data_IF_875578732329
#
_entry.id   IF_875578732329
#
_cell.length_a   1.000
_cell.length_b   1.000
_cell.length_c   1.000
_cell.angle_alpha   90.00
_cell.angle_beta   90.00
_cell.angle_gamma   90.00
#
_symmetry.space_group_name_H-M   'P 1'
#
loop_
_entity.id
_entity.type
_entity.pdbx_description
1 polymer ?
#
# COMPACT_ATOMS: atom_id res chain seq x y z
N UNK A 1 -8.64 1.13 0.39
CA UNK A 1 -8.97 1.49 -0.65
C UNK A 1 -9.69 2.77 -1.13
N UNK A 2 -9.08 3.55 -1.84
CA UNK A 2 -9.43 5.34 -1.86
C UNK A 2 -10.03 5.22 -3.52
N UNK A 3 -11.57 5.25 -3.11
CA UNK A 3 -12.28 5.73 -5.06
C UNK A 3 -12.27 7.00 -5.43
N UNK A 4 -11.70 6.70 -6.93
CA UNK A 4 -11.35 7.94 -7.49
C UNK A 4 -11.90 7.50 -9.36
N UNK A 5 -12.89 8.34 -8.97
CA UNK A 5 -13.96 7.79 -10.34
C UNK A 5 -14.24 6.78 -10.60
N UNK A 6 -14.22 5.85 -11.77
CA UNK A 6 -14.66 4.37 -11.62
C UNK A 6 -13.35 3.69 -11.21
N UNK A 7 -12.17 4.59 -11.03
CA UNK A 7 -11.09 3.47 -10.51
C UNK A 7 -11.05 3.32 -8.81
N UNK A 8 -10.28 2.25 -8.50
CA UNK A 8 -9.93 2.54 -6.71
C UNK A 8 -8.46 2.11 -6.35
N UNK A 9 -8.45 2.94 -6.26
CA UNK A 9 -6.78 2.62 -5.28
C UNK A 9 -6.42 2.29 -4.36
N UNK A 10 -5.74 1.41 -4.47
CA UNK A 10 -5.38 0.09 -3.41
C UNK A 10 -3.97 -0.16 -2.86
N UNK A 11 -3.97 0.61 -1.69
CA UNK A 11 -2.66 0.95 -0.93
C UNK A 11 -1.91 -0.17 -0.06
N UNK A 12 -1.18 -0.76 -1.15
CA UNK A 12 -0.38 -2.06 -0.83
C UNK A 12 1.24 -1.45 0.50
N UNK A 13 1.46 -1.44 1.57
CA UNK A 13 2.35 -1.50 2.06
C UNK A 13 3.74 -2.00 1.61
N UNK A 14 4.68 -1.32 1.35
CA UNK A 14 6.30 -2.31 0.27
C UNK A 14 7.28 -1.90 1.05
N UNK A 15 7.32 -1.76 2.35
CA UNK A 15 8.75 -1.15 3.15
C UNK A 15 10.47 -2.27 2.27
N UNK A 16 11.04 -1.52 2.65
CA UNK A 16 12.31 -1.60 2.61
C UNK A 16 12.97 -0.66 1.90
N UNK A 17 12.81 -0.12 0.48
CA UNK A 17 13.63 1.44 0.68
C UNK A 17 13.48 2.37 1.58
N UNK A 18 12.17 2.43 1.99
CA UNK A 18 11.73 3.48 3.83
C UNK A 18 10.96 2.40 4.52
N UNK A 19 10.57 2.63 6.07
CA UNK A 19 9.97 1.56 6.25
C UNK A 19 8.33 2.51 6.16
N UNK A 20 7.99 3.59 5.31
CA UNK A 20 7.19 3.80 4.75
C UNK A 20 6.41 3.94 3.78
N UNK A 21 7.43 3.06 2.29
CA UNK A 21 7.34 3.11 1.27
C UNK A 21 5.98 2.36 1.10
N UNK A 22 5.08 2.46 -0.33
CA UNK A 22 4.00 2.21 -0.42
C UNK A 22 3.80 2.01 -1.74
N UNK A 23 3.33 1.40 -2.28
CA UNK A 23 2.96 0.68 -3.57
C UNK A 23 1.20 1.25 -3.63
N UNK A 24 0.80 1.80 -4.94
CA UNK A 24 -0.75 2.41 -5.13
C UNK A 24 -0.94 1.34 -6.65
N UNK A 25 -1.72 0.42 -6.18
CA UNK A 25 -2.40 -0.61 -7.17
C UNK A 25 -3.75 0.31 -7.85
N UNK A 26 -4.19 0.90 -9.11
CA UNK A 26 -5.19 1.62 -9.50
C UNK A 26 -5.79 0.38 -10.63
N UNK A 27 -7.30 0.35 -10.51
CA UNK A 27 -7.91 -0.59 -11.07
C UNK A 27 -9.42 -0.13 -11.39
N UNK A 28 -9.71 -0.59 -12.37
CA UNK A 28 -11.79 -0.55 -12.11
C UNK A 28 -12.16 -1.09 -11.04
N UNK A 29 -13.02 -0.28 -10.41
CA UNK A 29 -14.37 -0.66 -9.13
C UNK A 29 -14.63 -2.03 -9.42
N UNK A 30 -14.12 -2.96 -8.58
CA UNK A 30 -14.60 -4.67 -8.78
C UNK A 30 -13.08 -5.33 -8.68
N UNK A 31 -12.39 -4.98 -9.25
CA UNK A 31 -10.86 -5.59 -9.56
C UNK A 31 -9.99 -5.07 -8.06
N UNK A 32 -9.81 -6.41 -7.35
CA UNK A 32 -9.00 -6.67 -6.34
C UNK A 32 -7.56 -6.84 -6.50
N UNK A 33 -6.90 -6.20 -5.77
CA UNK A 33 -5.36 -6.93 -5.68
C UNK A 33 -5.20 -8.70 -5.54
N UNK A 34 -6.14 -8.95 -5.44
CA UNK A 34 -6.40 -10.47 -4.70
C UNK A 34 -7.16 -11.32 -5.80
N UNK A 35 -7.77 -10.42 -6.78
CA UNK A 35 -8.79 -10.95 -8.37
C UNK A 35 -7.27 -10.93 -9.09
N UNK A 36 -6.36 -10.12 -8.87
CA UNK A 36 -5.09 -10.32 -9.69
C UNK A 36 -4.18 -11.45 -9.34
N UNK A 37 -4.39 -12.03 -8.14
CA UNK A 37 -4.01 -13.40 -7.41
C UNK A 37 -4.73 -14.58 -7.58
N UNK A 38 -4.20 -15.13 -9.05
CA UNK A 38 -5.17 -16.74 -9.09
C UNK A 38 -6.13 -16.63 -10.03
N UNK A 39 -5.70 -17.65 -11.32
CA UNK A 39 -6.10 -18.44 -12.20
C UNK A 39 -7.22 -18.53 -12.02
N UNK A 40 -8.07 -17.72 -12.09
CA UNK A 40 -10.02 -17.95 -13.05
C UNK A 40 -9.89 -17.79 -14.31
N UNK A 41 -9.82 -18.96 -15.22
CA UNK A 41 -9.82 -19.00 -16.27
C UNK A 41 -10.33 -17.91 -17.48
N UNK A 42 -9.86 -16.74 -17.36
CA UNK A 42 -11.11 -15.36 -18.23
C UNK A 42 -9.65 -14.94 -19.55
N UNK A 43 -10.36 -15.09 -20.25
CA UNK A 43 -9.65 -14.64 -22.19
C UNK A 43 -8.33 -13.97 -22.04
N UNK A 44 -7.63 -14.69 -22.80
CA UNK A 44 -6.29 -13.76 -23.31
C UNK A 44 -6.30 -12.39 -24.15
N UNK A 45 -8.10 -12.32 -23.87
CA UNK A 45 -8.29 -10.69 -24.89
C UNK A 45 -8.29 -9.58 -23.68
N UNK A 46 -7.95 -10.41 -22.37
CA UNK A 46 -8.40 -8.63 -21.47
C UNK A 46 -7.07 -7.32 -22.06
N UNK A 47 -7.96 -6.29 -22.02
CA UNK A 47 -6.78 -5.16 -22.59
C UNK A 47 -5.83 -4.69 -21.35
N UNK A 48 -4.54 -4.09 -21.74
CA UNK A 48 -3.32 -3.80 -20.96
C UNK A 48 -3.96 -2.74 -19.44
N UNK A 49 -5.37 -2.16 -20.05
CA UNK A 49 -6.09 -0.82 -19.18
C UNK A 49 -6.76 -2.07 -18.39
N UNK A 50 -7.24 -3.07 -18.52
CA UNK A 50 -7.92 -3.77 -17.46
C UNK A 50 -7.43 -4.86 -16.60
N UNK A 51 -5.84 -5.21 -16.67
CA UNK A 51 -5.26 -6.01 -15.31
C UNK A 51 -4.50 -4.71 -14.53
N UNK A 52 -4.86 -3.28 -14.52
CA UNK A 52 -4.55 -2.57 -13.66
C UNK A 52 -2.78 -1.57 -13.98
N UNK A 53 -3.13 -0.85 -12.85
CA UNK A 53 -1.56 -0.27 -13.10
C UNK A 53 -1.07 -0.30 -11.89
N UNK A 54 0.06 -0.39 -11.51
CA UNK A 54 0.56 -0.34 -10.24
C UNK A 54 2.15 0.77 -10.09
N UNK A 55 1.41 1.95 -8.98
CA UNK A 55 2.43 2.94 -8.82
C UNK A 55 3.40 2.41 -7.98
N UNK A 56 4.65 1.65 -8.38
CA UNK A 56 5.64 1.53 -7.09
C UNK A 56 6.35 2.55 -6.54
N UNK A 57 6.82 3.62 -6.30
CA UNK A 57 7.94 4.14 -6.29
C UNK A 57 8.87 4.07 -6.21
N UNK A 58 9.89 3.78 -5.16
CA UNK A 58 11.31 3.19 -5.22
C UNK A 58 11.12 1.73 -4.85
N UNK A 59 10.21 1.06 -4.62
CA UNK A 59 10.11 -0.13 -4.10
C UNK A 59 10.14 -1.20 -5.50
N UNK A 60 9.86 -0.98 -6.86
CA UNK A 60 10.15 -2.21 -8.36
C UNK A 60 10.87 -0.93 -9.17
N UNK A 61 11.52 -0.94 -9.48
CA UNK A 61 11.83 -0.61 -11.03
C UNK A 61 12.23 -1.44 -12.14
N UNK A 62 11.79 -1.05 -13.01
CA UNK A 62 12.44 -1.84 -14.56
C UNK A 62 13.90 -2.34 -14.29
N UNK A 63 13.72 -3.71 -14.36
CA UNK A 63 14.82 -4.45 -14.06
C UNK A 63 15.94 -4.04 -12.65
N UNK A 64 15.47 -3.49 -11.83
CA UNK A 64 15.93 -3.47 -10.44
C UNK A 64 14.95 -3.28 -9.15
N UNK A 65 15.49 -2.51 -8.22
CA UNK A 65 14.47 -1.60 -7.47
C UNK A 65 14.99 -0.80 -6.55
N UNK A 66 14.62 -0.16 -5.31
CA UNK A 66 15.09 0.95 -4.96
C UNK A 66 16.60 0.70 -3.83
N UNK A 67 17.64 1.23 -3.32
CA UNK A 67 18.25 1.37 -2.23
C UNK A 67 17.90 0.89 -0.83
N UNK A 68 18.28 0.34 -0.43
CA UNK A 68 18.16 -0.47 0.88
C UNK A 68 19.46 -0.17 2.20
N UNK A 69 20.38 0.75 2.17
CA UNK A 69 21.07 1.03 2.58
C UNK A 69 21.33 2.48 3.31
N UNK A 70 20.23 2.88 3.37
CA UNK A 70 19.73 4.10 3.80
C UNK A 70 19.32 4.14 5.40
N UNK A 71 19.38 5.24 6.39
CA UNK A 71 18.89 5.01 7.57
C UNK A 71 17.47 4.37 7.41
N UNK A 72 17.04 3.38 8.56
CA UNK A 72 15.76 3.27 8.31
C UNK A 72 15.30 1.73 7.28
N UNK A 73 16.10 1.79 5.91
CA UNK A 73 15.77 0.50 5.18
C UNK A 73 15.94 -0.50 5.26
N UNK A 74 15.55 -1.42 4.96
CA UNK A 74 15.63 -2.79 5.50
C UNK A 74 15.60 -4.14 4.07
N UNK A 75 16.72 -4.66 3.69
CA UNK A 75 16.58 -4.96 2.30
C UNK A 75 16.15 -6.72 2.61
N UNK A 76 15.60 -6.85 3.94
CA UNK A 76 14.91 -8.09 4.21
C UNK A 76 13.73 -7.92 3.83
N UNK A 77 12.77 -6.63 4.48
CA UNK A 77 11.85 -6.25 4.02
C UNK A 77 11.52 -5.80 2.57
N UNK A 78 12.62 -5.11 1.66
CA UNK A 78 12.45 -4.70 0.30
C UNK A 78 12.31 -6.56 -0.14
N UNK A 79 13.06 -7.13 -0.48
CA UNK A 79 12.86 -8.68 -0.71
C UNK A 79 11.19 -9.29 -0.61
N UNK A 80 11.13 -9.61 0.45
CA UNK A 80 9.71 -9.67 0.70
C UNK A 80 8.92 -8.59 0.09
N UNK A 81 8.39 -8.08 0.08
CA UNK A 81 7.60 -6.94 -0.57
C UNK A 81 7.78 -7.08 -2.33
N UNK A 82 9.27 -7.24 -2.99
CA UNK A 82 9.52 -7.56 -3.73
C UNK A 82 8.87 -8.68 -4.43
N UNK A 83 8.96 -10.05 -3.57
CA UNK A 83 7.85 -11.23 -3.71
C UNK A 83 7.06 -11.30 -3.18
N UNK A 84 6.32 -10.45 -2.98
CA UNK A 84 4.77 -10.29 -2.60
C UNK A 84 3.96 -9.55 -4.14
N UNK A 85 4.76 -8.74 -4.57
CA UNK A 85 4.13 -7.76 -5.28
C UNK A 85 4.61 -8.95 -6.77
N UNK A 86 5.55 -9.83 -6.91
CA UNK A 86 5.76 -10.63 -7.82
C UNK A 86 4.33 -11.65 -8.19
N UNK A 87 3.60 -11.84 -6.51
CA UNK A 87 2.35 -12.45 -7.14
C UNK A 87 0.86 -12.48 -7.61
N UNK A 88 1.47 -10.88 -8.03
CA UNK A 88 0.05 -10.12 -9.00
C UNK A 88 0.06 -10.49 -10.29
N UNK A 89 -1.24 -10.43 -10.85
CA UNK A 89 -1.21 -10.68 -12.48
C UNK A 89 0.12 -10.24 -12.94
N UNK A 90 0.14 -11.04 -14.10
CA UNK A 90 1.60 -11.15 -14.77
C UNK A 90 0.94 -9.61 -15.71
N UNK A 91 -0.04 -9.31 -16.01
CA UNK A 91 -0.29 -8.54 -16.97
C UNK A 91 -0.34 -7.14 -16.36
N UNK A 92 0.01 -7.29 -15.12
CA UNK A 92 -0.24 -5.92 -14.27
C UNK A 92 1.10 -5.13 -14.39
N UNK A 93 0.59 -3.26 -15.64
CA UNK A 93 1.58 -2.34 -15.32
C UNK A 93 2.58 -2.16 -14.45
N UNK A 94 3.71 -2.51 -14.26
CA UNK A 94 4.50 -1.60 -13.68
C UNK A 94 4.80 0.29 -13.67
N UNK A 95 4.52 1.10 -13.25
CA UNK A 95 4.96 2.25 -13.20
C UNK A 95 6.07 2.91 -11.71
N UNK A 96 7.00 2.82 -11.81
CA UNK A 96 8.00 3.14 -11.07
C UNK A 96 8.22 4.50 -10.68
N UNK A 97 8.89 4.84 -9.79
CA UNK A 97 9.01 6.22 -8.89
C UNK A 97 10.03 6.94 -10.19
N UNK A 98 11.10 5.49 -10.48
CA UNK A 98 12.38 6.65 -11.26
C UNK A 98 12.44 5.57 -12.17
N UNK A 99 13.18 5.66 -13.14
CA UNK A 99 13.75 5.06 -14.24
C UNK A 99 15.00 5.28 -15.09
N UNK A 100 15.57 4.37 -15.07
CA UNK A 100 17.03 4.05 -15.58
C UNK A 100 17.34 2.90 -16.53
N UNK A 101 16.21 2.47 -17.21
CA UNK A 101 16.41 1.69 -18.54
C UNK A 101 15.82 2.64 -19.92
N UNK A 102 15.79 1.77 -20.25
CA UNK A 102 15.00 2.54 -21.74
C UNK A 102 13.44 3.08 -21.77
N UNK A 103 12.87 1.87 -21.65
CA UNK A 103 11.29 1.69 -20.98
C UNK A 103 11.28 2.18 -19.95
N UNK A 104 10.27 2.92 -19.22
CA UNK A 104 9.71 3.93 -19.01
C UNK A 104 8.60 3.22 -17.96
N UNK A 105 8.35 2.02 -18.00
CA UNK A 105 7.58 1.04 -17.34
C UNK A 105 7.57 -0.93 -17.73
N UNK A 106 6.76 -1.41 -17.35
CA UNK A 106 6.88 -3.22 -17.44
C UNK A 106 5.96 -3.86 -17.03
N UNK A 107 6.08 -4.44 -16.81
CA UNK A 107 4.90 -5.71 -16.43
C UNK A 107 5.43 -6.31 -14.98
N UNK A 108 4.47 -6.91 -14.29
CA UNK A 108 4.88 -8.09 -13.42
C UNK A 108 5.41 -8.78 -13.55
N UNK A 109 5.04 -9.85 -14.74
CA UNK A 109 5.33 -10.63 -15.53
C UNK A 109 6.97 -10.59 -15.91
N UNK A 110 7.13 -9.40 -16.51
CA UNK A 110 8.32 -9.41 -16.91
C UNK A 110 9.34 -9.07 -15.98
N UNK A 111 9.05 -8.48 -14.72
CA UNK A 111 9.79 -8.48 -13.71
C UNK A 111 10.09 -9.55 -13.08
N UNK A 112 8.99 -10.42 -12.80
CA UNK A 112 9.10 -11.96 -12.20
C UNK A 112 10.20 -12.42 -13.18
N UNK A 113 10.01 -12.31 -14.70
CA UNK A 113 11.19 -12.82 -15.02
C UNK A 113 12.50 -12.79 -15.37
N UNK A 114 12.99 -11.52 -14.95
CA UNK A 114 14.18 -10.79 -15.54
C UNK A 114 14.77 -10.18 -14.38
N UNK A 115 14.02 -9.81 -13.64
CA UNK A 115 14.60 -8.69 -12.51
C UNK A 115 15.28 -9.69 -11.08
N UNK A 116 16.34 -9.64 -11.28
CA UNK A 116 17.46 -10.76 -10.08
C UNK A 116 17.13 -10.34 -8.92
N UNK A 117 16.41 -9.31 -8.44
CA UNK A 117 16.31 -8.81 -6.97
C UNK A 117 14.98 -9.05 -6.80
N UNK A 118 14.05 -9.37 -7.87
CA UNK A 118 13.01 -9.98 -7.53
C UNK A 118 12.97 -11.17 -7.62
N UNK A 119 13.84 -11.94 -8.56
CA UNK A 119 14.28 -13.52 -8.46
C UNK A 119 14.99 -14.23 -7.03
N UNK A 120 15.49 -13.13 -6.55
CA UNK A 120 16.07 -13.33 -4.86
C UNK A 120 14.66 -13.17 -4.44
N UNK A 121 14.51 -12.11 -4.35
CA UNK A 121 12.89 -12.12 -3.15
C UNK A 121 12.36 -13.41 -3.08
N UNK A 122 11.78 -13.59 -4.18
CA UNK A 122 11.16 -14.93 -4.54
C UNK A 122 11.95 -16.30 -3.99
N UNK A 123 12.98 -16.72 -4.42
CA UNK A 123 13.53 -17.74 -3.54
C UNK A 123 14.08 -17.78 -1.86
N UNK A 124 14.34 -16.56 -1.30
CA UNK A 124 14.24 -16.36 0.06
C UNK A 124 12.92 -16.20 0.84
N UNK A 125 11.95 -15.94 0.22
CA UNK A 125 10.42 -15.74 1.04
C UNK A 125 9.51 -16.16 -0.19
N UNK A 126 9.94 -18.05 -0.28
CA UNK A 126 8.48 -18.47 -0.97
C UNK A 126 7.16 -18.06 -0.29
N UNK A 127 7.05 -17.71 0.75
CA UNK A 127 5.96 -17.20 1.47
C UNK A 127 6.35 -15.77 2.00
N UNK A 128 5.85 -14.66 1.52
CA UNK A 128 6.35 -13.40 2.23
C UNK A 128 5.90 -12.75 3.20
N UNK A 129 6.92 -12.15 4.20
CA UNK A 129 6.60 -11.37 5.46
C UNK A 129 5.00 -11.22 5.45
N UNK A 130 5.21 -11.48 6.33
CA UNK A 130 3.13 -10.59 6.60
C UNK A 130 3.17 -9.01 6.69
N UNK A 131 2.86 -8.08 6.10
CA UNK A 131 3.24 -6.60 5.84
C UNK A 131 3.33 -6.01 7.26
N UNK A 132 4.48 -5.84 8.03
CA UNK A 132 4.98 -5.30 9.45
C UNK A 132 3.36 -4.44 9.89
N UNK A 133 3.37 -4.53 10.98
CA UNK A 133 1.90 -3.89 11.63
C UNK A 133 2.40 -1.96 11.32
N UNK A 134 1.24 -1.39 11.25
CA UNK A 134 1.39 -0.23 11.11
C UNK A 134 1.42 1.01 12.01
N UNK A 135 2.69 1.86 12.18
CA UNK A 135 2.87 2.41 12.99
C UNK A 135 2.10 3.18 13.74
N UNK A 136 0.96 3.45 13.31
CA UNK A 136 -0.09 4.24 13.75
C UNK A 136 -1.15 3.34 14.52
N UNK A 137 -1.42 2.25 14.21
CA UNK A 137 -2.84 1.52 14.65
C UNK A 137 -2.18 -0.21 15.57
N UNK A 138 -0.77 -0.64 14.88
CA UNK A 138 -0.37 -1.26 15.66
C UNK A 138 -0.52 -3.31 15.13
N UNK A 139 -2.15 -2.58 13.61
CA UNK A 139 -2.33 -4.02 13.16
C UNK A 139 -1.27 -4.39 12.08
N UNK A 140 -1.04 -5.64 11.90
CA UNK A 140 -0.29 -6.10 10.78
C UNK A 140 -1.52 -6.46 9.78
N UNK A 141 -0.92 -6.33 8.24
CA UNK A 141 -2.09 -6.83 7.11
C UNK A 141 -2.23 -5.71 6.07
N UNK A 142 -2.77 -5.79 4.63
CA UNK A 142 -3.50 -5.26 3.93
C UNK A 142 -3.92 -3.65 4.19
N UNK A 143 -3.83 -2.53 3.99
CA UNK A 143 -4.45 -1.66 4.20
C UNK A 143 -4.70 -0.60 5.52
N UNK A 144 -4.40 -0.18 6.59
CA UNK A 144 -5.10 0.63 7.75
C UNK A 144 -5.71 1.85 6.97
N UNK A 145 -6.85 1.59 6.17
CA UNK A 145 -7.23 2.43 5.98
C UNK A 145 -8.55 3.47 7.05
N UNK A 146 -8.63 4.47 6.67
CA UNK A 146 -9.66 4.74 7.60
C UNK A 146 -10.76 3.80 8.37
N UNK A 147 -10.91 2.86 7.91
CA UNK A 147 -11.83 2.06 8.38
C UNK A 147 -11.45 0.88 9.51
N UNK A 148 -9.91 1.06 9.93
CA UNK A 148 -9.04 0.51 10.92
C UNK A 148 -9.78 0.55 12.04
N UNK A 149 -10.28 1.42 12.43
CA UNK A 149 -10.36 2.52 14.30
C UNK A 149 -11.51 1.77 14.65
N UNK A 150 -11.86 1.37 15.78
CA UNK A 150 -12.90 0.47 16.46
C UNK A 150 -13.64 1.80 17.31
N UNK A 151 -15.00 1.79 17.46
CA UNK A 151 -14.76 2.48 18.64
C UNK A 151 -14.56 2.23 19.89
N UNK A 152 -13.77 3.34 20.71
CA UNK A 152 -13.52 3.21 22.15
C UNK A 152 -12.01 3.06 21.82
N UNK A 153 -11.26 3.33 20.72
CA UNK A 153 -10.12 3.30 20.36
C UNK A 153 -9.33 4.91 21.09
N UNK A 154 -8.55 4.70 21.77
CA UNK A 154 -7.46 6.24 21.71
C UNK A 154 -7.10 6.56 21.08
N UNK A 155 -7.04 7.78 19.95
CA UNK A 155 -5.91 7.71 18.65
C UNK A 155 -5.54 9.84 18.99
N UNK A 156 -4.61 9.77 18.51
CA UNK A 156 -4.20 11.24 18.86
C UNK A 156 -4.25 12.23 17.06
N UNK A 157 -4.65 13.43 17.01
CA UNK A 157 -5.01 14.07 16.62
C UNK A 157 -3.94 14.80 15.86
N UNK A 158 -3.40 14.34 14.16
CA UNK A 158 -2.11 15.30 14.02
C UNK A 158 -2.51 15.70 12.29
N UNK A 159 -1.86 16.70 12.47
CA UNK A 159 -2.42 17.51 10.92
C UNK A 159 -3.97 18.24 11.01
N UNK A 160 -4.94 18.71 12.12
CA UNK A 160 -5.96 19.09 11.90
C UNK A 160 -6.27 20.22 12.37
N UNK A 161 -7.22 21.12 11.61
CA UNK A 161 -7.44 22.27 12.16
C UNK A 161 -9.12 22.69 12.21
N UNK A 162 -9.63 22.95 13.18
CA UNK A 162 -11.45 22.68 13.35
C UNK A 162 -11.79 23.66 12.07
N UNK A 163 -12.96 23.71 11.66
CA UNK A 163 -13.36 24.66 11.12
C UNK A 163 -13.69 26.48 11.48
N UNK A 164 -13.49 26.37 12.84
CA UNK A 164 -13.23 27.75 13.21
C UNK A 164 -11.99 28.52 13.36
N UNK A 165 -10.84 27.33 12.48
CA UNK A 165 -9.27 27.81 12.71
C UNK A 165 -8.41 27.21 14.08
N UNK A 166 -8.90 26.78 14.54
CA UNK A 166 -8.68 26.09 15.95
C UNK A 166 -7.09 25.02 15.71
N UNK A 167 -6.37 24.82 15.79
CA UNK A 167 -5.45 23.62 15.50
C UNK A 167 -5.98 22.60 16.78
N UNK A 168 -5.65 21.73 15.97
CA UNK A 168 -6.01 20.75 17.42
C UNK A 168 -5.20 19.29 17.49
N UNK A 169 -3.88 19.69 16.66
CA UNK A 169 -3.14 19.21 16.94
C UNK A 169 -2.44 18.43 18.27
N UNK A 170 -1.73 17.29 18.65
CA UNK A 170 -1.13 16.88 19.96
C UNK A 170 -2.56 16.48 20.81
N UNK A 171 -4.21 16.45 20.30
CA UNK A 171 -5.18 16.46 21.72
C UNK A 171 -5.48 14.78 21.51
N UNK A 172 -5.35 13.83 22.23
CA UNK A 172 -6.02 12.52 22.62
C UNK A 172 -7.28 12.64 22.97
N UNK A 173 -8.01 11.62 21.53
CA UNK A 173 -9.37 11.73 21.62
C UNK A 173 -9.94 9.94 21.81
N UNK A 174 -11.13 9.77 21.68
CA UNK A 174 -11.93 8.56 21.26
C UNK A 174 -12.55 8.69 20.53
N UNK A 175 -12.50 7.20 19.88
CA UNK A 175 -13.49 7.26 18.29
C UNK A 175 -14.64 6.85 18.67
N UNK A 176 -15.95 7.88 18.19
CA UNK A 176 -17.12 7.53 19.07
C UNK A 176 -17.99 6.45 17.48
N UNK A 177 -17.71 6.72 16.32
CA UNK A 177 -18.35 6.21 15.39
C UNK A 177 -17.47 6.54 14.22
N UNK A 178 -17.72 5.57 12.82
CA UNK A 178 -17.55 6.15 11.31
C UNK A 178 -18.71 6.53 10.94
N UNK A 179 -18.51 7.60 10.09
CA UNK A 179 -19.49 8.62 9.55
C UNK A 179 -19.54 8.13 7.74
N UNK A 180 -20.21 7.06 7.34
CA UNK A 180 -20.00 6.37 6.02
C UNK A 180 -20.37 7.46 4.90
N UNK A 181 -21.51 8.03 5.49
CA UNK A 181 -21.43 9.27 4.40
C UNK A 181 -20.72 10.86 4.63
N UNK A 182 -19.77 10.77 5.31
CA UNK A 182 -18.72 11.74 5.07
C UNK A 182 -17.33 10.84 4.91
N UNK A 183 -16.98 9.75 5.03
CA UNK A 183 -15.84 8.99 4.85
C UNK A 183 -14.53 9.50 6.42
N UNK A 184 -15.29 9.71 6.88
CA UNK A 184 -14.42 9.99 8.26
C UNK A 184 -14.81 9.88 10.21
N UNK A 185 -13.63 9.85 10.56
CA UNK A 185 -14.45 8.93 11.87
C UNK A 185 -14.70 10.60 13.27
N UNK A 186 -15.79 10.18 13.50
CA UNK A 186 -16.38 11.08 15.09
C UNK A 186 -15.67 10.64 15.65
N UNK A 187 -14.78 11.53 16.69
CA UNK A 187 -14.16 11.37 17.62
C UNK A 187 -14.44 12.25 19.25
N UNK A 188 -14.34 12.03 20.29
CA UNK A 188 -14.77 13.06 21.77
C UNK A 188 -13.03 13.36 22.32
N UNK A 189 -12.77 14.40 22.58
CA UNK A 189 -11.27 14.77 22.95
C UNK A 189 -11.65 14.05 24.63
N UNK A 190 -10.53 13.44 25.10
CA UNK A 190 -10.17 12.82 26.61
C UNK A 190 -10.49 14.12 27.35
N UNK A 191 -10.68 13.95 28.39
CA UNK A 191 -11.25 15.19 29.50
C UNK A 191 -9.81 14.48 30.23
N UNK A 192 -9.12 15.76 30.93
CA UNK A 192 -7.69 15.54 31.74
C UNK A 192 -8.33 14.75 33.35
N UNK A 193 -9.95 14.29 33.83
CA UNK A 193 -10.35 13.55 34.36
C UNK A 193 -10.51 12.40 34.13
N UNK A 194 -10.06 11.57 33.40
CA UNK A 194 -10.25 10.61 33.03
C UNK A 194 -8.91 9.69 32.61
N UNK A 195 -7.86 10.15 33.43
CA UNK A 195 -6.49 9.61 33.35
C UNK A 195 -5.81 8.69 34.19
#
# INVERSE_FOLDING_TARGET
VIPCGDLALHILRTPGHTPGSICVFAAPRGLSPRSAIGNSGLDEARSKAEAGLLITGDTLFVGSCGRTDLPGSDPREMMSSLARLSTMDPAVVVCPGHNYAAEPFTTIGAERAQNEMVKMGLSHFPSPLPVPPCAMCGEGGQSCGPKSFRKGRRVRIMNLTSEAGQALNGRDCVVESYMDDKDRYAVRPVLAREA
#
